data_IF_429110913349
#
_entry.id   IF_429110913349
#
_cell.length_a   1.000
_cell.length_b   1.000
_cell.length_c   1.000
_cell.angle_alpha   90.00
_cell.angle_beta   90.00
_cell.angle_gamma   90.00
#
_symmetry.space_group_name_H-M   'P 1'
#
loop_
_entity.id
_entity.type
_entity.pdbx_description
1 polymer ?
#
# COMPACT_ATOMS: atom_id res chain seq x y z
N UNK A 1 18.14 4.98 -24.84
CA UNK A 1 16.51 5.25 -24.50
C UNK A 1 16.55 5.02 -22.94
N UNK A 2 16.63 6.45 -22.48
CA UNK A 2 16.28 6.28 -20.64
C UNK A 2 15.11 6.16 -20.28
N UNK A 3 15.21 4.90 -19.70
CA UNK A 3 13.56 5.01 -18.98
C UNK A 3 13.05 6.10 -18.28
N UNK A 4 11.49 6.22 -18.76
CA UNK A 4 10.72 7.38 -18.40
C UNK A 4 11.01 6.88 -16.77
N UNK A 5 11.43 7.90 -15.86
CA UNK A 5 11.12 7.77 -14.64
C UNK A 5 9.75 7.38 -14.14
N UNK A 6 9.27 5.77 -13.89
CA UNK A 6 8.23 5.40 -13.45
C UNK A 6 8.04 5.81 -12.14
N UNK A 7 6.42 6.59 -12.18
CA UNK A 7 6.16 7.52 -10.99
C UNK A 7 6.26 6.96 -9.88
N UNK A 8 6.58 7.36 -8.38
CA UNK A 8 6.24 7.19 -7.04
C UNK A 8 4.83 6.43 -7.67
N UNK A 9 4.73 5.05 -6.87
CA UNK A 9 3.21 4.61 -6.20
C UNK A 9 3.33 5.11 -4.64
N UNK A 10 2.04 5.61 -4.29
CA UNK A 10 1.80 6.59 -2.93
C UNK A 10 1.10 4.69 -2.44
N UNK A 11 0.94 3.99 -1.24
CA UNK A 11 0.16 3.66 -0.52
C UNK A 11 -0.11 3.66 1.10
N UNK A 12 -1.19 3.64 1.54
CA UNK A 12 -1.64 3.28 3.26
C UNK A 12 -1.83 2.35 3.44
N UNK A 13 -1.47 1.66 4.34
CA UNK A 13 -1.37 0.17 5.08
C UNK A 13 -1.89 0.45 6.73
N UNK A 14 -2.52 -0.27 7.36
CA UNK A 14 -3.38 -0.19 8.37
C UNK A 14 -3.06 -1.44 8.85
N UNK A 15 -2.38 -1.76 10.54
CA UNK A 15 -1.87 -2.91 10.59
C UNK A 15 -1.90 -2.78 12.27
N UNK A 16 -2.10 -4.05 12.71
CA UNK A 16 -1.83 -3.89 14.12
C UNK A 16 -0.28 -4.90 14.48
N UNK A 17 0.45 -3.65 15.64
CA UNK A 17 1.44 -4.06 16.19
C UNK A 17 2.27 -4.90 16.94
N UNK A 18 1.80 -5.77 15.96
CA UNK A 18 2.22 -7.62 16.30
C UNK A 18 3.95 -7.82 16.17
N UNK A 19 4.64 -8.29 16.83
CA UNK A 19 5.65 -8.77 16.77
C UNK A 19 5.88 -8.60 15.08
N UNK A 20 6.89 -8.23 14.55
CA UNK A 20 7.74 -8.11 13.63
C UNK A 20 6.49 -7.95 12.31
N UNK A 21 5.26 -7.65 12.42
CA UNK A 21 4.53 -7.18 11.22
C UNK A 21 5.37 -5.98 10.67
N UNK A 22 5.93 -4.91 10.69
CA UNK A 22 6.55 -4.07 10.28
C UNK A 22 7.40 -4.97 9.01
N UNK A 23 8.76 -5.71 9.47
CA UNK A 23 9.42 -6.99 9.28
C UNK A 23 9.52 -7.34 7.60
N UNK A 24 7.67 -8.00 8.11
CA UNK A 24 7.07 -8.93 7.16
C UNK A 24 6.02 -8.12 6.04
N UNK A 25 5.49 -6.59 6.41
CA UNK A 25 5.03 -5.72 5.25
C UNK A 25 5.90 -5.30 4.80
N UNK A 26 7.24 -4.99 4.89
CA UNK A 26 8.08 -4.50 3.75
C UNK A 26 9.02 -5.44 3.54
N UNK A 27 9.18 -6.74 3.75
CA UNK A 27 9.44 -7.83 3.07
C UNK A 27 8.53 -8.04 1.72
N UNK A 28 7.39 -8.47 2.05
CA UNK A 28 6.46 -8.32 0.75
C UNK A 28 6.88 -7.41 0.07
N UNK A 29 6.72 -6.21 0.28
CA UNK A 29 6.86 -5.05 -0.71
C UNK A 29 8.25 -5.40 -1.25
N UNK A 30 9.36 -5.18 -1.15
CA UNK A 30 10.68 -5.33 -1.16
C UNK A 30 10.80 -7.08 -2.07
N UNK A 31 10.11 -7.78 -1.80
CA UNK A 31 10.01 -8.72 -2.30
C UNK A 31 9.21 -8.95 -3.50
N UNK A 32 8.47 -8.25 -3.70
CA UNK A 32 7.81 -7.69 -4.82
C UNK A 32 8.46 -6.45 -5.77
N UNK A 33 9.16 -6.25 -5.52
CA UNK A 33 10.62 -5.50 -6.54
C UNK A 33 9.64 -4.16 -6.25
N UNK A 34 10.05 -3.35 -5.38
CA UNK A 34 9.48 -2.00 -5.54
C UNK A 34 10.45 -1.38 -3.77
N UNK A 35 11.33 -0.81 -4.54
CA UNK A 35 11.96 -0.13 -3.85
C UNK A 35 11.55 0.99 -3.00
N UNK A 36 11.67 1.38 -1.65
CA UNK A 36 11.14 2.37 -0.43
C UNK A 36 11.97 3.58 -0.62
N UNK A 37 11.44 4.83 -0.88
CA UNK A 37 12.00 6.09 -1.25
C UNK A 37 11.59 6.57 -0.06
N UNK A 38 10.45 6.88 0.83
CA UNK A 38 9.79 7.32 1.94
C UNK A 38 9.01 6.71 3.09
N UNK A 39 9.08 6.49 3.93
CA UNK A 39 8.02 6.38 4.76
C UNK A 39 7.70 6.97 5.87
N UNK A 40 6.05 7.17 6.22
CA UNK A 40 5.68 7.93 7.15
C UNK A 40 4.76 6.64 7.90
N UNK A 41 5.10 6.80 9.84
CA UNK A 41 4.54 5.48 10.02
C UNK A 41 3.90 6.22 11.90
N UNK A 42 2.41 6.32 11.74
CA UNK A 42 2.00 6.82 13.29
C UNK A 42 1.53 5.61 14.41
N UNK A 43 1.96 5.09 15.37
CA UNK A 43 1.10 4.39 15.52
C UNK A 43 0.48 4.84 17.36
N UNK A 44 -0.30 4.01 17.97
CA UNK A 44 -0.96 4.32 19.25
C UNK A 44 -0.58 2.68 20.26
N UNK A 45 0.72 2.06 19.56
CA UNK A 45 1.33 1.02 20.69
C UNK A 45 0.38 -0.16 19.98
N UNK A 46 -0.59 -0.29 19.67
CA UNK A 46 -1.34 -1.80 19.78
C UNK A 46 -1.89 -1.57 17.64
N UNK A 47 -2.11 -0.82 16.93
CA UNK A 47 -2.66 -0.37 15.47
C UNK A 47 -1.54 1.06 15.40
N UNK A 48 -0.64 0.58 14.25
CA UNK A 48 -0.46 1.60 13.44
C UNK A 48 -0.70 1.91 11.91
N UNK A 49 -0.36 2.73 11.75
CA UNK A 49 -0.88 3.51 10.09
C UNK A 49 0.33 3.96 9.37
N UNK A 50 0.71 3.55 8.20
CA UNK A 50 2.25 3.59 7.59
C UNK A 50 2.05 3.76 6.22
N UNK A 51 2.00 5.10 5.98
CA UNK A 51 2.59 5.65 4.61
C UNK A 51 3.62 5.89 3.40
N UNK A 52 3.75 4.99 2.09
CA UNK A 52 4.63 5.11 1.76
C UNK A 52 4.45 4.83 0.48
N UNK A 53 5.49 5.69 0.09
CA UNK A 53 6.30 6.01 -1.46
C UNK A 53 7.29 4.90 -2.19
N UNK A 54 6.61 4.22 -3.06
CA UNK A 54 7.54 3.11 -3.54
C UNK A 54 7.77 3.61 -4.91
N UNK A 55 9.16 3.04 -5.68
CA UNK A 55 9.76 3.31 -6.93
C UNK A 55 9.10 1.59 -7.57
N UNK A 56 9.06 1.09 -8.52
CA UNK A 56 9.20 0.05 -9.55
C UNK A 56 10.52 0.02 -9.60
N UNK A 57 10.74 -1.41 -9.39
CA UNK A 57 12.12 -1.34 -10.24
C UNK A 57 11.82 -2.00 -11.34
N UNK A 58 10.99 -2.27 -12.20
CA UNK A 58 11.17 -2.79 -13.40
C UNK A 58 8.91 -2.03 -14.04
N UNK A 59 9.06 -1.27 -15.39
CA UNK A 59 7.42 -1.20 -15.66
C UNK A 59 6.62 -2.27 -15.45
N UNK A 60 6.92 -3.08 -15.05
CA UNK A 60 5.57 -4.07 -15.50
C UNK A 60 5.22 -4.50 -13.74
N UNK A 61 5.99 -4.11 -12.93
CA UNK A 61 5.14 -4.11 -11.26
C UNK A 61 3.69 -2.86 -11.05
N UNK A 62 3.25 -3.97 -10.57
CA UNK A 62 1.99 -2.92 -10.67
C UNK A 62 1.35 -3.36 -8.92
N UNK A 63 1.49 -2.01 -8.26
CA UNK A 63 1.16 -1.93 -7.34
C UNK A 63 -0.02 -2.07 -6.43
N UNK A 64 -1.46 -2.62 -7.35
CA UNK A 64 -2.58 -3.41 -6.75
C UNK A 64 -2.52 -5.06 -6.40
N UNK A 65 -1.26 -5.86 -7.26
CA UNK A 65 -0.64 -6.73 -6.84
C UNK A 65 -0.12 -7.17 -5.77
N UNK A 66 0.99 -5.98 -5.53
CA UNK A 66 1.63 -6.32 -4.11
C UNK A 66 0.59 -5.94 -2.78
N UNK A 67 -0.31 -5.10 -2.98
CA UNK A 67 -0.68 -4.55 -2.22
C UNK A 67 -2.22 -5.65 -1.90
N UNK A 68 -2.75 -6.88 -2.89
CA UNK A 68 -3.41 -7.78 -2.77
C UNK A 68 -2.68 -8.92 -1.33
N UNK A 69 -1.25 -8.64 -1.68
CA UNK A 69 -0.69 -9.82 -0.98
C UNK A 69 -0.37 -8.86 0.25
N UNK A 70 0.11 -8.02 0.48
CA UNK A 70 -0.02 -7.05 1.74
C UNK A 70 -1.07 -7.72 2.87
N UNK A 71 -2.49 -7.34 1.72
CA UNK A 71 -3.64 -7.37 2.74
C UNK A 71 -3.81 -8.60 3.29
N UNK A 72 -3.14 -9.80 2.98
CA UNK A 72 -3.05 -11.19 3.12
C UNK A 72 -2.43 -11.46 4.43
N UNK A 73 -2.00 -10.78 4.83
CA UNK A 73 -1.01 -10.65 6.21
C UNK A 73 -2.03 -10.63 7.50
N UNK A 74 -1.84 -11.28 8.52
CA UNK A 74 -2.58 -11.47 9.40
C UNK A 74 -2.71 -10.37 10.47
N UNK A 75 -1.68 -9.70 10.52
CA UNK A 75 -1.69 -8.02 11.32
C UNK A 75 -2.17 -7.26 10.25
N UNK A 76 -2.34 -7.39 8.88
CA UNK A 76 -2.71 -5.97 8.36
C UNK A 76 -4.65 -5.91 8.19
N UNK A 77 -5.21 -5.21 8.48
CA UNK A 77 -6.02 -4.21 9.02
C UNK A 77 -7.17 -3.76 7.41
N UNK A 78 -6.40 -2.77 6.68
CA UNK A 78 -6.58 -2.51 5.55
C UNK A 78 -5.18 -2.02 5.05
N UNK A 79 -5.44 -2.00 3.29
CA UNK A 79 -4.58 -1.62 2.17
C UNK A 79 -5.20 -1.08 1.39
N UNK A 80 -4.96 0.75 1.32
CA UNK A 80 -5.00 1.47 -0.14
C UNK A 80 -3.70 2.12 -1.03
N UNK A 81 -4.00 2.33 -2.06
CA UNK A 81 -3.60 2.85 -3.38
C UNK A 81 -4.03 4.17 -3.03
N UNK A 82 -3.09 5.17 -3.28
CA UNK A 82 -2.96 6.89 -2.90
C UNK A 82 -2.97 7.15 -4.44
N UNK A 83 -3.78 7.36 -5.48
CA UNK A 83 -4.26 7.75 -6.40
C UNK A 83 -4.40 9.38 -6.50
N UNK A 84 -3.90 10.22 -6.97
CA UNK A 84 -4.24 11.50 -7.30
C UNK A 84 -5.66 11.85 -7.79
N UNK A 85 -6.15 10.60 -7.90
CA UNK A 85 -7.63 10.76 -8.61
C UNK A 85 -8.98 11.20 -7.50
N UNK A 86 -9.93 11.77 -7.81
CA UNK A 86 -10.62 11.82 -6.99
C UNK A 86 -11.36 10.42 -6.46
N UNK A 87 -11.59 10.51 -5.13
CA UNK A 87 -12.22 9.05 -4.52
C UNK A 87 -13.57 8.74 -5.26
N UNK A 88 -13.27 7.74 -5.83
CA UNK A 88 -14.45 6.93 -6.50
C UNK A 88 -15.35 6.57 -5.24
N UNK A 89 -16.39 7.16 -4.71
CA UNK A 89 -17.39 7.00 -3.81
C UNK A 89 -18.45 6.15 -4.95
N UNK A 90 -18.64 4.69 -4.95
CA UNK A 90 -19.63 4.11 -5.40
C UNK A 90 -20.55 4.22 -4.19
N UNK A 91 -21.38 5.17 -4.48
CA UNK A 91 -22.91 5.28 -3.81
C UNK A 91 -23.70 4.61 -4.44
N UNK A 92 -24.44 3.16 -3.82
CA UNK A 92 -25.28 1.80 -4.45
C UNK A 92 -26.63 3.08 -4.68
N UNK A 93 -27.35 3.26 -6.28
CA UNK A 93 -28.30 3.69 -6.26
C UNK A 93 -29.80 2.69 -5.44
N UNK A 94 -30.22 2.89 -4.40
CA UNK A 94 -31.48 2.58 -4.09
C UNK A 94 -32.96 3.29 -4.50
N UNK A 95 -32.99 2.50 -5.09
CA UNK A 95 -34.15 2.57 -5.62
C UNK A 95 -35.47 2.55 -4.54
N UNK A 96 -36.11 3.23 -3.87
CA UNK A 96 -37.59 3.51 -3.34
C UNK A 96 -38.58 3.89 -4.14
N UNK A 97 -39.11 2.30 -4.48
CA UNK A 97 -40.33 2.97 -5.01
C UNK A 97 -41.46 3.98 -5.03
#
# INVERSE_FOLDING_TARGET
MTPKAQGLEHIRIEFRCAEGALRRILGVVETRGFALRSMQMGSNGDHAVMTLALAPIDPFRRAETMLRQVARLQEVESTIHLTNGPPVAEVTNVAIA
#
